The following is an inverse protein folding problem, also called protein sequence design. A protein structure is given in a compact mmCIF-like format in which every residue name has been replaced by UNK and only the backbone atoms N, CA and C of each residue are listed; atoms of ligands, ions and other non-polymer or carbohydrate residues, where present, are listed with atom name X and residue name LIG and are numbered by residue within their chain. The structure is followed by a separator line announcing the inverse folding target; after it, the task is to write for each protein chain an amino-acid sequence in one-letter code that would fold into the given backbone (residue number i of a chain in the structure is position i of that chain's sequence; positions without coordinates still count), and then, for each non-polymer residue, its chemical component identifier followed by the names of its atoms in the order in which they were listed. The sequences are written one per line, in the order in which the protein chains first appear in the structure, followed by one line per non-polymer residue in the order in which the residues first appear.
data_IF_735852990497
#
_entry.id   IF_735852990497
#
_cell.length_a   1.000
_cell.length_b   1.000
_cell.length_c   1.000
_cell.angle_alpha   90.00
_cell.angle_beta   90.00
_cell.angle_gamma   90.00
#
_symmetry.space_group_name_H-M   'P 1'
#
loop_
_entity.id
_entity.type
_entity.pdbx_description
1 polymer ?
#
# COMPACT_ATOMS: atom_id res chain seq x y z
N UNK A 1 -9.36 11.78 27.44
CA UNK A 1 -10.16 11.66 26.03
C UNK A 1 -9.40 11.92 25.00
N UNK A 2 -8.70 10.82 24.88
CA UNK A 2 -7.97 10.75 23.14
C UNK A 2 -8.80 10.28 21.92
N UNK A 3 -9.22 11.71 21.00
CA UNK A 3 -10.22 10.64 20.20
C UNK A 3 -9.18 10.13 19.09
N UNK A 4 -9.41 9.01 18.81
CA UNK A 4 -8.74 8.22 17.70
C UNK A 4 -9.99 8.26 16.72
N UNK A 5 -9.66 9.62 15.89
CA UNK A 5 -10.33 9.56 15.01
C UNK A 5 -10.06 9.37 13.41
N UNK A 6 -8.64 9.54 13.96
CA UNK A 6 -7.61 9.75 12.17
C UNK A 6 -7.75 8.44 11.46
N UNK A 7 -7.20 7.56 12.19
CA UNK A 7 -7.18 6.02 11.43
C UNK A 7 -8.56 5.66 10.85
N UNK A 8 -9.69 5.92 11.33
CA UNK A 8 -10.51 5.27 10.79
C UNK A 8 -11.14 6.04 9.49
N UNK A 9 -11.09 7.47 9.81
CA UNK A 9 -11.53 8.50 8.54
C UNK A 9 -10.22 8.43 7.62
N UNK A 10 -9.22 8.19 7.62
CA UNK A 10 -8.14 8.11 6.44
C UNK A 10 -8.17 6.46 6.12
N UNK A 11 -8.55 5.30 6.53
CA UNK A 11 -8.72 4.26 6.26
C UNK A 11 -10.24 4.65 5.20
N UNK A 12 -11.17 4.93 5.34
CA UNK A 12 -12.45 5.49 4.56
C UNK A 12 -12.04 6.56 3.35
N UNK A 13 -10.82 7.43 3.42
CA UNK A 13 -10.44 8.53 2.41
C UNK A 13 -9.43 7.47 1.42
N UNK A 14 -9.07 6.49 1.78
CA UNK A 14 -8.00 5.74 0.74
C UNK A 14 -8.64 4.38 0.49
N UNK A 15 -9.57 3.73 0.21
CA UNK A 15 -10.59 2.63 0.83
C UNK A 15 -9.84 1.47 1.16
N UNK A 16 -9.24 1.75 2.24
CA UNK A 16 -8.59 0.73 2.98
C UNK A 16 -9.43 -0.02 3.33
N UNK A 17 -9.10 -1.60 3.31
CA UNK A 17 -10.22 -2.39 4.53
C UNK A 17 -10.08 -2.42 5.99
N UNK A 18 -9.06 -1.55 6.62
CA UNK A 18 -8.84 -1.51 8.26
C UNK A 18 -7.80 -0.47 8.04
N UNK A 19 -8.13 -0.07 9.49
CA UNK A 19 -7.74 1.35 9.92
C UNK A 19 -6.35 0.37 10.37
N UNK A 20 -4.88 1.45 10.26
CA UNK A 20 -3.59 0.84 10.87
C UNK A 20 -2.92 1.72 11.02
N UNK A 21 -2.13 1.68 12.62
CA UNK A 21 -0.99 2.65 12.66
C UNK A 21 -0.12 3.04 11.84
N UNK A 22 0.68 3.86 11.93
CA UNK A 22 2.27 3.96 11.08
C UNK A 22 2.85 2.63 11.36
N UNK A 23 3.38 2.48 12.95
CA UNK A 23 3.88 1.47 13.19
C UNK A 23 3.74 0.13 13.13
N UNK A 24 2.13 0.05 13.01
CA UNK A 24 1.47 -1.54 12.63
C UNK A 24 1.95 -1.53 11.35
N UNK A 25 1.52 -0.89 10.31
CA UNK A 25 1.87 -0.60 8.81
C UNK A 25 3.36 -1.32 8.78
N UNK A 26 4.32 -0.48 9.23
CA UNK A 26 5.89 -0.66 8.87
C UNK A 26 6.24 -2.03 9.73
N UNK A 27 6.06 -2.57 10.63
CA UNK A 27 6.00 -3.57 11.44
C UNK A 27 5.73 -4.81 10.39
N UNK A 28 4.06 -4.74 10.16
CA UNK A 28 4.06 -5.85 8.65
C UNK A 28 4.53 -6.09 7.83
N UNK A 29 5.08 -4.94 7.35
CA UNK A 29 5.85 -4.73 5.75
C UNK A 29 7.41 -5.11 6.26
N UNK A 30 8.02 -4.96 7.42
CA UNK A 30 9.60 -5.23 7.66
C UNK A 30 9.09 -7.06 8.19
N UNK A 31 8.39 -7.75 8.92
CA UNK A 31 8.20 -9.13 9.13
C UNK A 31 7.41 -9.44 7.81
N UNK A 32 7.04 -9.22 6.97
CA UNK A 32 6.66 -9.76 5.87
C UNK A 32 7.40 -9.94 5.16
N UNK A 33 8.83 -9.30 4.89
CA UNK A 33 10.24 -9.21 4.06
C UNK A 33 10.93 -10.12 4.78
N UNK A 34 11.23 -10.13 6.21
CA UNK A 34 12.34 -11.10 6.66
C UNK A 34 11.44 -12.23 6.69
N UNK A 35 10.15 -12.49 6.91
CA UNK A 35 9.93 -14.18 6.74
C UNK A 35 10.13 -14.91 5.46
N UNK A 36 10.38 -13.55 4.30
CA UNK A 36 9.62 -14.49 3.06
C UNK A 36 11.64 -14.41 2.48
N UNK A 37 12.41 -13.74 3.18
CA UNK A 37 13.59 -13.31 2.87
C UNK A 37 14.90 -15.02 3.45
N UNK A 38 13.64 -15.16 4.54
CA UNK A 38 14.18 -16.53 5.43
C UNK A 38 13.35 -17.53 5.01
N UNK A 39 12.35 -18.11 4.15
CA UNK A 39 11.31 -18.90 3.83
C UNK A 39 12.51 -19.85 3.18
N UNK A 40 12.04 -21.62 3.58
CA UNK A 40 12.31 -21.95 2.82
C UNK A 40 11.27 -21.95 1.78
N UNK A 41 11.75 -22.19 0.33
CA UNK A 41 10.95 -22.35 -0.83
C UNK A 41 10.76 -23.77 -1.31
N UNK A 42 11.18 -24.88 -0.60
CA UNK A 42 10.49 -26.15 -1.17
C UNK A 42 9.68 -26.70 0.21
N UNK A 43 9.68 -26.55 0.79
CA UNK A 43 8.46 -26.49 2.07
C UNK A 43 7.91 -25.31 1.51
N UNK A 44 8.18 -24.16 1.45
CA UNK A 44 6.97 -23.20 1.52
C UNK A 44 7.02 -22.43 0.14
N UNK A 45 6.67 -23.20 -1.48
CA UNK A 45 7.26 -21.98 -2.35
C UNK A 45 6.39 -21.10 -2.96
N UNK A 46 5.44 -20.65 -2.01
CA UNK A 46 4.81 -19.44 -2.10
C UNK A 46 4.93 -18.11 -1.10
N UNK A 47 5.07 -16.85 -1.55
CA UNK A 47 5.63 -16.17 -0.02
C UNK A 47 4.47 -16.02 0.50
N UNK A 48 4.96 -15.65 2.17
CA UNK A 48 4.08 -15.41 3.34
C UNK A 48 3.34 -13.75 2.75
N UNK A 49 2.29 -13.80 3.23
CA UNK A 49 1.48 -12.19 2.60
C UNK A 49 0.72 -12.14 3.77
N UNK A 50 0.71 -11.13 4.64
CA UNK A 50 0.55 -10.66 5.78
C UNK A 50 -0.56 -9.42 5.36
N UNK A 51 -2.13 -9.65 6.70
CA UNK A 51 -2.94 -8.96 5.61
C UNK A 51 -2.52 -7.72 5.37
N UNK A 52 -3.00 -6.78 4.45
CA UNK A 52 -2.65 -5.54 4.33
C UNK A 52 -4.27 -4.11 4.33
N UNK A 53 -3.82 -3.29 4.77
CA UNK A 53 -4.53 -2.46 4.50
C UNK A 53 -5.09 -2.02 3.22
N UNK A 54 -4.46 -2.07 2.32
CA UNK A 54 -5.09 -1.96 0.47
C UNK A 54 -5.66 -3.45 0.60
N UNK A 55 -6.55 -3.90 -0.53
CA UNK A 55 -7.42 -4.55 -1.10
C UNK A 55 -6.57 -5.26 -1.58
N UNK A 56 -6.80 -6.39 -1.78
CA UNK A 56 -5.81 -7.25 -2.57
C UNK A 56 -6.35 -7.34 -4.01
N UNK A 57 -5.17 -7.39 -4.89
CA UNK A 57 -5.23 -6.99 -6.30
C UNK A 57 -5.03 -5.35 -6.47
N UNK A 58 -5.23 -4.57 -5.52
CA UNK A 58 -4.86 -2.96 -5.91
C UNK A 58 -3.39 -2.55 -6.24
N UNK A 59 -2.63 -3.64 -5.98
CA UNK A 59 -1.01 -3.31 -6.92
C UNK A 59 -1.24 -4.05 -8.42
N UNK A 60 -1.86 -4.83 -8.55
CA UNK A 60 -2.42 -5.13 -10.16
C UNK A 60 -2.69 -3.54 -11.01
N UNK A 61 -2.12 -2.92 -11.84
CA UNK A 61 -2.06 -1.83 -12.25
C UNK A 61 -3.64 -1.73 -12.38
N UNK A 62 -4.55 -1.37 -12.32
CA UNK A 62 -5.68 -1.00 -13.43
C UNK A 62 -4.89 -1.10 -14.65
N UNK A 63 -5.01 -1.71 -16.08
CA UNK A 63 -4.74 -1.30 -17.29
C UNK A 63 -5.08 0.21 -17.34
N UNK A 64 -3.77 0.51 -17.00
CA UNK A 64 -3.98 2.20 -17.17
C UNK A 64 -3.28 2.56 -18.90
N UNK A 65 -4.38 3.19 -19.44
CA UNK A 65 -4.02 3.44 -20.69
C UNK A 65 -3.04 4.19 -20.91
N UNK A 66 -2.14 4.40 -22.10
CA UNK A 66 -0.87 5.38 -22.17
C UNK A 66 -1.50 6.77 -22.04
N UNK A 67 -2.86 6.79 -22.41
CA UNK A 67 -3.76 8.18 -22.38
C UNK A 67 -3.31 8.48 -20.89
N UNK A 68 -4.37 7.61 -20.46
CA UNK A 68 -4.32 7.85 -18.64
C UNK A 68 -3.32 8.14 -18.06
N UNK A 69 -2.20 7.44 -18.48
CA UNK A 69 -0.68 7.46 -17.60
C UNK A 69 -0.58 8.96 -18.31
N UNK A 70 -0.31 9.44 -19.38
CA UNK A 70 -0.02 10.96 -19.83
C UNK A 70 -1.07 11.80 -18.65
N UNK A 71 -2.06 11.64 -18.44
CA UNK A 71 -3.17 12.46 -17.67
C UNK A 71 -2.36 12.45 -15.62
N UNK A 72 -2.16 11.57 -15.66
CA UNK A 72 -2.08 11.00 -13.94
C UNK A 72 -0.44 11.38 -13.93
N UNK A 73 -0.02 11.44 -14.96
CA UNK A 73 1.90 12.43 -15.08
C UNK A 73 1.61 13.63 -15.18
N UNK A 74 0.47 14.27 -15.88
CA UNK A 74 0.82 15.86 -15.94
C UNK A 74 0.20 16.37 -14.85
N UNK A 75 -0.66 15.66 -13.80
CA UNK A 75 -1.36 15.92 -12.72
C UNK A 75 0.07 16.15 -11.31
N UNK A 76 0.65 14.81 -11.51
CA UNK A 76 1.58 14.86 -10.96
C UNK A 76 2.62 15.76 -11.07
N UNK A 77 2.81 16.24 -12.32
CA UNK A 77 3.72 17.37 -12.40
C UNK A 77 3.56 18.46 -12.00
N UNK A 78 2.19 19.18 -12.44
CA UNK A 78 1.49 20.24 -12.06
C UNK A 78 1.38 20.38 -9.62
N UNK A 79 1.58 19.30 -9.61
CA UNK A 79 1.51 18.79 -7.78
C UNK A 79 3.09 18.84 -7.10
N UNK A 80 3.51 18.62 -8.34
CA UNK A 80 5.28 18.28 -7.81
C UNK A 80 5.82 19.67 -7.73
N UNK A 81 6.57 19.98 -6.60
CA UNK A 81 6.95 21.20 -6.04
C UNK A 81 8.53 20.86 -6.43
N UNK A 82 9.40 19.87 -7.60
CA UNK A 82 10.19 19.60 -8.13
C UNK A 82 10.33 19.99 -9.80
N UNK A 83 8.66 20.30 -9.92
CA UNK A 83 8.25 20.60 -11.34
C UNK A 83 8.76 22.16 -12.16
N UNK A 84 9.57 22.85 -11.34
CA UNK A 84 10.12 23.77 -11.85
C UNK A 84 11.61 23.97 -12.34
#
# INVERSE_FOLDING_TARGET
MRRDFGSHLTAALNDWQFAVSYGELMTALQTQSVLNVNRDEKEHPDPIRLPMPWPEGTGKHADVTPEERAALRAQLLRRSAFAS
#
